data_IF_731630651446
#
_entry.id   IF_731630651446
#
_cell.length_a   1.000
_cell.length_b   1.000
_cell.length_c   1.000
_cell.angle_alpha   90.00
_cell.angle_beta   90.00
_cell.angle_gamma   90.00
#
_symmetry.space_group_name_H-M   'P 1'
#
loop_
_entity.id
_entity.type
_entity.pdbx_description
1 polymer ?
#
# COMPACT_ATOMS: atom_id res chain seq x y z
N UNK A 1 21.95 45.93 -13.92
CA UNK A 1 20.86 45.48 -12.83
C UNK A 1 19.86 44.26 -13.97
N UNK A 2 20.47 43.31 -14.45
CA UNK A 2 19.53 42.21 -15.06
C UNK A 2 20.10 40.99 -14.30
N UNK A 3 20.91 41.08 -13.52
CA UNK A 3 21.70 39.47 -12.49
C UNK A 3 21.33 39.37 -11.08
N UNK A 4 21.02 40.16 -10.64
CA UNK A 4 20.36 40.23 -9.42
C UNK A 4 18.91 39.78 -9.10
N UNK A 5 18.19 39.78 -10.33
CA UNK A 5 16.81 39.50 -9.62
C UNK A 5 17.15 37.80 -10.03
N UNK A 6 17.58 37.25 -10.53
CA UNK A 6 17.40 35.76 -10.92
C UNK A 6 17.86 34.97 -9.12
N UNK A 7 18.63 35.61 -8.33
CA UNK A 7 19.21 34.74 -7.29
C UNK A 7 17.94 34.77 -6.23
N UNK A 8 17.57 36.19 -6.33
CA UNK A 8 16.45 36.24 -5.28
C UNK A 8 15.09 35.25 -4.91
N UNK A 9 14.72 34.76 -6.32
CA UNK A 9 14.39 33.44 -6.22
C UNK A 9 14.40 32.26 -6.02
N UNK A 10 15.62 32.19 -5.78
CA UNK A 10 16.25 30.52 -5.40
C UNK A 10 16.32 30.31 -3.59
N UNK A 11 16.20 31.04 -3.60
CA UNK A 11 16.70 31.52 -1.54
C UNK A 11 15.13 31.11 -1.09
N UNK A 12 14.24 31.32 -1.24
CA UNK A 12 12.87 31.50 -1.19
C UNK A 12 12.06 29.90 -0.91
N UNK A 13 12.84 28.80 -1.28
CA UNK A 13 12.18 27.55 -1.43
C UNK A 13 13.25 26.55 -0.37
N UNK A 14 13.89 27.44 0.53
CA UNK A 14 14.53 26.35 1.16
C UNK A 14 14.17 26.68 3.06
N UNK A 15 13.02 27.28 3.08
CA UNK A 15 13.01 27.97 4.53
C UNK A 15 11.25 27.21 5.02
N UNK A 16 10.97 26.47 4.25
CA UNK A 16 9.67 25.21 4.70
C UNK A 16 10.28 24.15 5.19
N UNK A 17 11.22 23.80 6.03
CA UNK A 17 11.62 22.85 6.77
C UNK A 17 11.79 22.66 8.48
N UNK A 18 11.27 24.22 8.91
CA UNK A 18 11.64 24.50 10.22
C UNK A 18 10.22 24.79 10.86
N UNK A 19 9.03 24.17 11.00
CA UNK A 19 8.21 24.03 11.49
C UNK A 19 7.56 22.72 12.39
N UNK A 20 8.42 21.86 12.82
CA UNK A 20 7.81 21.36 14.05
C UNK A 20 8.32 21.13 15.30
N UNK A 21 8.64 22.47 16.42
CA UNK A 21 8.55 22.73 17.68
C UNK A 21 7.35 22.28 17.94
N UNK A 22 7.48 21.49 19.33
CA UNK A 22 8.30 21.13 20.19
C UNK A 22 7.48 21.16 21.46
N UNK A 23 7.51 20.18 21.74
CA UNK A 23 7.06 20.57 23.59
C UNK A 23 7.00 19.08 24.19
N UNK A 24 8.22 18.62 25.26
CA UNK A 24 8.63 18.07 26.10
C UNK A 24 6.94 17.28 26.97
N UNK A 25 7.11 15.83 27.24
CA UNK A 25 7.27 15.86 28.90
C UNK A 25 7.25 13.68 29.09
N UNK A 26 7.96 13.54 29.99
CA UNK A 26 8.08 12.67 30.37
C UNK A 26 6.56 11.45 31.28
N UNK A 27 6.58 10.61 30.82
CA UNK A 27 6.45 9.92 32.15
C UNK A 27 6.46 8.35 32.11
N UNK A 28 7.36 7.52 33.07
CA UNK A 28 7.40 6.23 33.65
C UNK A 28 6.37 5.06 32.97
N UNK A 29 7.35 4.43 33.07
CA UNK A 29 7.29 2.45 33.28
C UNK A 29 5.57 2.45 33.74
N UNK A 30 5.12 2.02 32.74
CA UNK A 30 4.32 0.26 33.21
C UNK A 30 4.57 -0.50 32.79
N UNK A 31 4.88 -1.88 33.21
CA UNK A 31 5.07 -3.08 32.86
C UNK A 31 4.18 -3.88 31.71
N UNK A 32 4.21 -4.45 30.78
CA UNK A 32 3.38 -4.74 29.37
C UNK A 32 2.53 -5.82 30.24
N UNK A 33 1.44 -5.94 30.09
CA UNK A 33 0.45 -7.00 29.69
C UNK A 33 -0.24 -7.23 28.58
N UNK A 34 -0.56 -8.71 28.66
CA UNK A 34 -0.70 -8.63 27.01
C UNK A 34 -2.50 -8.56 27.18
N UNK A 35 -2.79 -7.30 27.18
CA UNK A 35 -4.51 -7.52 26.68
C UNK A 35 -5.31 -7.91 25.53
N UNK A 36 -4.84 -9.59 25.59
CA UNK A 36 -5.94 -9.90 24.57
C UNK A 36 -7.05 -8.77 24.25
N UNK A 37 -6.92 -8.14 22.83
CA UNK A 37 -7.94 -7.35 22.39
C UNK A 37 -9.23 -8.51 21.96
N UNK A 38 -10.15 -8.34 23.47
CA UNK A 38 -11.22 -8.49 22.91
C UNK A 38 -12.23 -7.53 22.35
N UNK A 39 -12.24 -7.95 20.87
CA UNK A 39 -13.36 -6.92 20.19
C UNK A 39 -14.36 -6.73 20.88
N UNK A 40 -14.84 -5.42 21.42
CA UNK A 40 -15.51 -5.09 21.53
C UNK A 40 -16.89 -4.53 20.86
N UNK A 41 -18.01 -4.55 20.49
CA UNK A 41 -18.80 -3.88 19.25
C UNK A 41 -18.63 -2.55 19.71
N UNK A 42 -18.33 -1.37 19.31
CA UNK A 42 -18.65 -0.08 18.72
C UNK A 42 -19.33 -0.44 17.56
N UNK A 43 -20.43 0.44 17.29
CA UNK A 43 -20.86 0.34 15.48
C UNK A 43 -19.47 1.39 14.85
N UNK A 44 -18.91 0.36 13.99
CA UNK A 44 -17.72 1.04 13.57
C UNK A 44 -18.37 2.28 12.63
N UNK A 45 -18.07 3.32 12.33
CA UNK A 45 -18.13 4.10 11.70
C UNK A 45 -18.04 3.57 10.07
N UNK A 46 -19.02 3.53 8.62
CA UNK A 46 -19.15 3.10 7.75
C UNK A 46 -17.33 2.85 7.18
N UNK A 47 -16.87 1.62 7.17
CA UNK A 47 -15.27 1.58 6.44
C UNK A 47 -15.65 2.24 5.00
N UNK A 48 -14.85 3.20 4.79
CA UNK A 48 -13.94 3.76 3.40
C UNK A 48 -14.19 2.47 2.47
N UNK A 49 -14.82 2.62 0.98
CA UNK A 49 -14.21 2.18 0.27
C UNK A 49 -12.77 2.06 -0.09
N UNK A 50 -12.00 0.36 -0.10
CA UNK A 50 -11.04 0.21 -0.58
C UNK A 50 -10.94 -0.69 -2.04
N UNK A 51 -9.95 -0.25 -2.88
CA UNK A 51 -9.25 -1.46 -3.70
C UNK A 51 -8.34 -1.75 -3.91
N UNK A 52 -8.15 -2.64 -3.28
CA UNK A 52 -7.20 -3.80 -3.71
C UNK A 52 -6.66 -4.57 -5.09
N UNK A 53 -5.33 -4.09 -5.37
CA UNK A 53 -4.60 -4.40 -6.89
C UNK A 53 -4.04 -5.53 -7.36
N UNK A 54 -4.23 -6.75 -7.89
CA UNK A 54 -3.72 -7.63 -7.64
C UNK A 54 -3.09 -7.67 -9.24
N UNK A 55 -2.21 -8.45 -9.59
CA UNK A 55 -1.94 -8.83 -10.62
C UNK A 55 -1.28 -10.30 -10.83
N UNK A 56 -1.53 -11.13 -11.13
CA UNK A 56 -0.89 -12.85 -11.36
C UNK A 56 -0.70 -12.97 -12.64
N UNK A 57 -0.59 -14.67 -12.99
CA UNK A 57 -0.64 -14.92 -14.61
C UNK A 57 -2.17 -15.60 -14.76
N UNK A 58 -2.60 -16.35 -15.87
CA UNK A 58 -3.61 -17.15 -16.53
C UNK A 58 -3.11 -18.48 -16.03
N UNK A 59 -3.53 -19.15 -14.72
CA UNK A 59 -3.74 -19.89 -14.30
C UNK A 59 -4.94 -20.87 -13.43
N UNK A 60 -5.97 -22.04 -14.17
CA UNK A 60 -7.19 -21.98 -13.86
C UNK A 60 -7.26 -22.39 -12.44
N UNK A 61 -6.15 -22.76 -11.50
CA UNK A 61 -5.94 -22.85 -10.27
C UNK A 61 -5.75 -22.15 -9.63
N UNK A 62 -5.68 -20.91 -9.91
CA UNK A 62 -5.11 -19.80 -8.70
C UNK A 62 -6.34 -18.89 -9.42
N UNK A 63 -6.67 -18.79 -10.56
CA UNK A 63 -8.19 -18.16 -10.68
C UNK A 63 -9.31 -18.87 -9.66
N UNK A 64 -9.69 -19.67 -9.91
CA UNK A 64 -10.40 -20.40 -8.83
C UNK A 64 -10.17 -20.27 -7.09
N UNK A 65 -8.74 -20.19 -6.86
CA UNK A 65 -8.25 -19.82 -5.37
C UNK A 65 -8.54 -18.36 -5.43
N UNK A 66 -8.07 -17.40 -6.14
CA UNK A 66 -8.88 -16.21 -6.14
C UNK A 66 -10.05 -16.06 -5.63
N UNK A 67 -10.99 -16.08 -6.76
CA UNK A 67 -12.21 -16.14 -6.85
C UNK A 67 -12.83 -16.66 -5.48
N UNK A 68 -12.27 -17.70 -5.11
CA UNK A 68 -12.74 -17.98 -3.84
C UNK A 68 -12.16 -17.25 -2.25
N UNK A 69 -11.17 -16.41 -2.71
CA UNK A 69 -10.73 -15.93 -1.21
C UNK A 69 -11.66 -14.64 -1.76
N UNK A 70 -12.02 -14.12 -2.68
CA UNK A 70 -12.54 -13.02 -3.07
C UNK A 70 -13.95 -12.77 -2.38
N UNK A 71 -14.93 -14.04 -2.68
CA UNK A 71 -16.21 -14.24 -2.13
C UNK A 71 -16.26 -14.27 -0.67
N UNK A 72 -14.68 -14.77 -0.03
CA UNK A 72 -14.90 -15.41 1.37
C UNK A 72 -14.84 -13.74 1.67
N UNK A 73 -13.91 -13.35 1.59
CA UNK A 73 -13.44 -11.71 1.95
C UNK A 73 -14.39 -10.95 1.81
N UNK A 74 -15.25 -10.81 0.87
CA UNK A 74 -16.18 -9.50 0.51
C UNK A 74 -17.50 -9.80 1.47
N UNK A 75 -17.72 -11.13 1.99
CA UNK A 75 -18.60 -11.24 2.86
C UNK A 75 -18.22 -10.93 4.29
N UNK A 76 -17.31 -10.44 4.95
CA UNK A 76 -16.49 -10.01 5.39
C UNK A 76 -16.50 -8.39 5.62
N UNK A 77 -15.81 -8.13 4.49
CA UNK A 77 -15.14 -6.58 4.36
C UNK A 77 -16.20 -6.00 3.24
N UNK A 78 -17.11 -5.48 3.22
CA UNK A 78 -18.11 -5.55 1.65
C UNK A 78 -17.64 -3.71 0.82
N UNK A 79 -16.69 -3.35 2.12
CA UNK A 79 -16.08 -1.99 1.75
C UNK A 79 -14.63 -2.38 0.72
N UNK A 80 -14.52 -3.55 0.37
CA UNK A 80 -13.34 -3.93 0.17
C UNK A 80 -13.71 -4.73 -1.23
N UNK A 81 -12.49 -4.21 -2.62
CA UNK A 81 -13.42 -4.75 -3.68
C UNK A 81 -11.59 -5.07 -4.08
N UNK A 82 -11.95 -6.34 -4.62
CA UNK A 82 -10.35 -6.70 -5.63
C UNK A 82 -10.48 -6.53 -7.18
N UNK A 83 -9.08 -6.01 -7.81
CA UNK A 83 -9.25 -5.92 -9.22
C UNK A 83 -8.01 -6.82 -9.25
N UNK A 84 -8.15 -7.94 -10.16
CA UNK A 84 -6.98 -8.90 -11.05
C UNK A 84 -7.03 -8.56 -12.07
N UNK A 85 -5.82 -8.19 -12.75
CA UNK A 85 -4.96 -8.21 -13.67
C UNK A 85 -4.59 -9.16 -14.08
N UNK A 86 -4.44 -10.22 -15.32
CA UNK A 86 -3.99 -11.29 -15.75
C UNK A 86 -3.11 -11.15 -16.97
N UNK A 87 -2.04 -11.60 -17.21
CA UNK A 87 -1.42 -11.56 -18.54
C UNK A 87 -1.02 -14.02 -18.61
N UNK A 88 -0.34 -14.19 -19.50
CA UNK A 88 0.10 -14.91 -20.04
C UNK A 88 1.23 -15.10 -18.83
N UNK A 89 1.91 -16.27 -18.18
CA UNK A 89 3.29 -16.54 -17.45
C UNK A 89 4.12 -15.68 -18.00
N UNK A 90 4.25 -15.86 -19.37
CA UNK A 90 5.58 -15.41 -19.83
C UNK A 90 6.10 -14.06 -20.04
N UNK A 91 4.97 -12.65 -19.64
CA UNK A 91 4.52 -11.67 -19.79
C UNK A 91 4.27 -11.06 -18.72
N UNK A 92 4.05 -11.97 -17.52
CA UNK A 92 4.25 -11.81 -16.14
C UNK A 92 5.26 -10.79 -15.40
N UNK A 93 6.46 -11.33 -15.59
CA UNK A 93 8.35 -10.70 -15.34
C UNK A 93 7.84 -8.52 -15.90
N UNK A 94 7.43 -9.09 -17.10
CA UNK A 94 7.04 -7.71 -17.63
C UNK A 94 5.91 -6.41 -17.03
N UNK A 95 5.12 -7.63 -16.42
CA UNK A 95 3.60 -6.90 -16.23
C UNK A 95 4.39 -6.48 -14.68
N UNK A 96 4.53 -7.32 -14.27
CA UNK A 96 5.02 -6.96 -12.36
C UNK A 96 6.26 -5.94 -12.65
N UNK A 97 7.11 -5.70 -13.27
CA UNK A 97 8.08 -4.83 -13.12
C UNK A 97 7.40 -3.12 -13.27
N UNK A 98 6.67 -3.56 -14.47
CA UNK A 98 6.15 -2.15 -14.83
C UNK A 98 5.22 -1.46 -13.54
N UNK A 99 3.97 -2.61 -12.97
CA UNK A 99 3.08 -2.32 -11.95
C UNK A 99 3.50 -1.58 -10.34
N UNK A 100 4.98 -2.12 -10.32
CA UNK A 100 5.80 -2.39 -9.09
C UNK A 100 6.53 -0.61 -9.31
N UNK A 101 6.83 -0.40 -10.65
CA UNK A 101 7.45 1.09 -11.34
C UNK A 101 6.80 1.96 -11.00
N UNK A 102 5.32 1.54 -11.77
CA UNK A 102 3.86 2.66 -11.71
C UNK A 102 3.95 3.00 -10.35
N UNK A 103 3.99 2.08 -9.30
CA UNK A 103 3.30 2.19 -7.45
C UNK A 103 2.09 1.67 -7.71
N UNK A 104 1.35 0.90 -9.24
CA UNK A 104 -0.44 0.88 -8.71
C UNK A 104 -0.45 -0.64 -8.96
N UNK A 105 0.30 -1.29 -7.83
CA UNK A 105 -0.13 -2.59 -7.42
C UNK A 105 -0.24 -3.04 -5.68
N UNK A 106 -1.34 -3.79 -5.05
CA UNK A 106 -0.86 -3.64 -3.59
C UNK A 106 -0.32 -5.31 -3.52
N UNK A 107 -0.88 -6.59 -4.39
CA UNK A 107 -0.44 -7.70 -4.46
C UNK A 107 -0.13 -7.95 -5.48
N UNK A 108 1.13 -8.75 -5.52
CA UNK A 108 2.47 -9.30 -6.25
C UNK A 108 1.85 -10.91 -6.36
N UNK A 109 1.99 -11.65 -7.40
CA UNK A 109 2.18 -13.64 -7.19
C UNK A 109 3.91 -13.71 -7.77
N UNK A 110 4.74 -13.53 -6.67
CA UNK A 110 5.79 -13.82 -6.45
C UNK A 110 5.80 -15.66 -7.14
N UNK A 111 7.09 -15.74 -8.50
CA UNK A 111 7.31 -16.79 -8.72
C UNK A 111 8.54 -16.74 -8.68
N UNK A 112 9.57 -18.04 -7.59
CA UNK A 112 11.29 -17.68 -7.43
C UNK A 112 11.68 -17.67 -8.62
N UNK A 113 11.27 -18.61 -9.72
CA UNK A 113 11.77 -18.71 -10.84
C UNK A 113 12.01 -16.54 -11.79
N UNK A 114 11.55 -16.36 -11.57
CA UNK A 114 11.57 -14.65 -11.53
C UNK A 114 12.56 -14.03 -10.59
N UNK A 115 12.66 -14.03 -9.32
CA UNK A 115 14.29 -13.72 -8.54
C UNK A 115 15.31 -13.51 -9.24
N UNK A 116 15.72 -13.77 -10.23
CA UNK A 116 16.75 -14.12 -10.67
C UNK A 116 16.89 -12.74 -12.14
N UNK A 117 15.78 -12.12 -12.23
CA UNK A 117 15.92 -11.07 -13.08
C UNK A 117 16.46 -9.38 -12.25
N UNK A 118 17.92 -9.18 -12.77
CA UNK A 118 18.60 -8.36 -12.11
C UNK A 118 17.62 -6.87 -11.76
#
# INVERSE_FOLDING_TARGET
MKRLLAIFMVIALMLSLVACGGSQQASESSKATPQGSTSTGGEEAPAEPVTLRMITWVQETNERAIAELNQKFSEKYPNVSFVVDTVNANDYPTLQNTRISAGDVDIITNLSAFDTYP
#
